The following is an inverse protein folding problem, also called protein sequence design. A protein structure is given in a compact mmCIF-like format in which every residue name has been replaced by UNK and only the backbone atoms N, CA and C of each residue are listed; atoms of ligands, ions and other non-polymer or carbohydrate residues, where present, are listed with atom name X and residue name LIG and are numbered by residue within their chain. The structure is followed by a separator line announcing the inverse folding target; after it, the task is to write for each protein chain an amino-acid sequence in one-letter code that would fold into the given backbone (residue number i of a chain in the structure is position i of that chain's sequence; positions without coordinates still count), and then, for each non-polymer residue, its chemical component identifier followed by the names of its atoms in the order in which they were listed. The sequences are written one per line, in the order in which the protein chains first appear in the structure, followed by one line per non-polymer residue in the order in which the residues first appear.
data_IF_807922806918
#
_entry.id   IF_807922806918
#
_cell.length_a   1.000
_cell.length_b   1.000
_cell.length_c   1.000
_cell.angle_alpha   90.00
_cell.angle_beta   90.00
_cell.angle_gamma   90.00
#
_symmetry.space_group_name_H-M   'P 1'
#
loop_
_entity.id
_entity.type
_entity.pdbx_description
1 polymer ?
#
# COMPACT_ATOMS: atom_id res chain seq x y z
N UNK A 1 -60.77 46.72 -6.85
CA UNK A 1 -59.53 46.50 -5.82
C UNK A 1 -59.04 45.55 -5.52
N UNK A 2 -58.57 44.25 -6.60
CA UNK A 2 -57.79 43.32 -5.93
C UNK A 2 -57.85 43.28 -4.46
N UNK A 3 -57.33 42.66 -3.58
CA UNK A 3 -57.16 42.03 -2.49
C UNK A 3 -55.86 40.78 -2.82
N UNK A 4 -54.97 41.02 -2.90
CA UNK A 4 -53.72 39.71 -2.91
C UNK A 4 -53.95 39.09 -1.70
N UNK A 5 -54.20 38.01 -1.16
CA UNK A 5 -54.62 37.23 0.00
C UNK A 5 -52.80 36.88 0.08
N UNK A 6 -51.85 37.30 0.37
CA UNK A 6 -50.56 36.71 0.60
C UNK A 6 -50.79 35.53 1.39
N UNK A 7 -51.41 34.39 0.97
CA UNK A 7 -51.31 33.04 1.80
C UNK A 7 -49.82 32.92 2.32
N UNK A 8 -49.30 33.18 3.64
CA UNK A 8 -48.01 32.68 4.25
C UNK A 8 -47.91 31.30 4.33
N UNK A 9 -47.33 30.68 3.72
CA UNK A 9 -46.81 29.33 3.66
C UNK A 9 -46.62 28.30 5.10
N UNK A 10 -47.04 29.45 6.16
CA UNK A 10 -46.81 28.79 7.86
C UNK A 10 -48.46 28.47 8.25
N UNK A 11 -49.17 29.23 7.56
CA UNK A 11 -50.47 28.89 8.35
C UNK A 11 -51.76 27.55 7.76
N UNK A 12 -50.74 27.12 6.78
CA UNK A 12 -51.35 25.62 6.29
C UNK A 12 -50.30 24.61 6.72
N UNK A 13 -50.76 23.76 7.88
CA UNK A 13 -50.70 22.74 8.55
C UNK A 13 -49.83 21.62 7.63
N UNK A 14 -50.21 21.00 6.44
CA UNK A 14 -49.56 20.49 5.46
C UNK A 14 -48.02 20.66 4.70
N UNK A 15 -48.13 22.03 4.04
CA UNK A 15 -46.99 22.75 3.89
C UNK A 15 -46.39 22.66 5.11
N UNK A 16 -46.36 23.01 6.38
CA UNK A 16 -46.02 22.99 7.43
C UNK A 16 -45.40 21.68 7.54
N UNK A 17 -45.94 20.48 7.94
CA UNK A 17 -45.57 19.50 8.16
C UNK A 17 -44.47 19.08 7.14
N UNK A 18 -44.64 19.23 5.47
CA UNK A 18 -43.65 18.70 4.43
C UNK A 18 -42.63 19.68 4.84
N UNK A 19 -42.62 21.06 5.17
CA UNK A 19 -41.35 21.57 5.16
C UNK A 19 -40.20 20.99 6.66
N UNK A 20 -41.01 20.59 7.48
CA UNK A 20 -40.35 19.93 8.87
C UNK A 20 -39.60 18.86 8.27
N UNK A 21 -40.78 18.12 7.98
CA UNK A 21 -39.97 16.96 7.42
C UNK A 21 -38.51 16.85 6.50
N UNK A 22 -38.32 17.85 5.35
CA UNK A 22 -37.70 17.92 4.48
C UNK A 22 -36.42 18.57 5.46
N UNK A 23 -36.67 19.47 6.39
CA UNK A 23 -35.59 20.13 7.31
C UNK A 23 -34.98 19.12 8.34
N UNK A 24 -35.86 18.12 8.85
CA UNK A 24 -34.89 17.16 9.81
C UNK A 24 -34.41 16.24 8.55
N UNK A 25 -34.67 15.74 7.45
CA UNK A 25 -34.27 15.01 6.45
C UNK A 25 -32.51 15.63 6.21
N UNK A 26 -32.79 16.88 5.65
CA UNK A 26 -31.58 17.60 5.27
C UNK A 26 -30.98 17.85 6.30
N UNK A 27 -31.00 17.98 7.61
CA UNK A 27 -29.91 17.90 8.75
C UNK A 27 -29.31 17.26 9.23
N UNK A 28 -30.15 15.85 9.29
CA UNK A 28 -29.23 14.59 9.43
C UNK A 28 -28.63 14.22 7.97
N UNK A 29 -28.77 14.58 6.82
CA UNK A 29 -28.21 13.93 5.73
C UNK A 29 -26.59 15.07 5.79
N UNK A 30 -26.91 16.36 5.95
CA UNK A 30 -26.06 17.61 6.52
C UNK A 30 -24.87 16.82 7.63
N UNK A 31 -25.12 16.73 8.19
CA UNK A 31 -24.51 16.26 9.64
C UNK A 31 -23.56 14.88 9.29
N UNK A 32 -24.12 13.81 8.61
CA UNK A 32 -23.65 12.35 7.86
C UNK A 32 -22.45 13.03 7.10
N UNK A 33 -22.46 13.75 6.09
CA UNK A 33 -22.01 14.50 5.23
C UNK A 33 -20.27 15.58 5.94
N UNK A 34 -20.77 16.05 7.05
CA UNK A 34 -19.78 17.05 7.32
C UNK A 34 -19.11 16.20 9.05
N UNK A 35 -19.70 15.42 9.72
CA UNK A 35 -19.17 14.44 10.37
C UNK A 35 -18.44 13.18 10.08
N UNK A 36 -18.74 12.90 8.50
CA UNK A 36 -17.84 12.09 8.36
C UNK A 36 -16.75 11.49 8.48
N UNK A 37 -16.22 11.08 9.28
CA UNK A 37 -14.59 10.69 9.50
C UNK A 37 -14.35 10.02 8.55
N UNK A 38 -13.22 11.72 8.27
CA UNK A 38 -12.40 11.49 7.06
C UNK A 38 -10.85 10.57 7.72
N UNK A 39 -11.51 9.29 8.12
CA UNK A 39 -9.95 8.61 8.51
C UNK A 39 -10.71 7.42 7.28
N UNK A 40 -9.74 7.66 6.11
CA UNK A 40 -9.65 6.80 5.41
C UNK A 40 -7.88 5.75 5.68
N UNK A 41 -8.28 4.82 6.68
CA UNK A 41 -7.44 4.28 7.56
C UNK A 41 -5.73 4.72 6.89
N UNK A 42 -4.61 5.32 7.17
CA UNK A 42 -3.27 5.79 6.58
C UNK A 42 -2.90 4.17 6.38
N UNK A 43 -2.06 3.76 5.32
CA UNK A 43 -1.37 2.86 5.08
C UNK A 43 -0.48 2.97 4.27
N UNK A 44 0.56 2.08 3.90
CA UNK A 44 1.30 2.06 3.21
C UNK A 44 1.36 0.38 2.30
N UNK A 45 1.56 -0.02 1.10
CA UNK A 45 1.49 -1.22 1.06
C UNK A 45 2.55 -1.64 -0.10
N UNK A 46 3.12 -3.08 -0.01
CA UNK A 46 3.74 -3.49 -0.60
C UNK A 46 3.51 -4.37 -1.51
N UNK A 47 3.72 -4.33 -3.27
CA UNK A 47 3.59 -6.16 -3.39
C UNK A 47 4.73 -6.66 -4.77
N UNK A 48 4.36 -7.87 -4.50
CA UNK A 48 5.60 -8.73 -5.58
C UNK A 48 4.51 -9.28 -6.35
N UNK A 49 4.80 -8.88 -7.95
CA UNK A 49 4.22 -9.66 -8.96
C UNK A 49 4.96 -10.45 -9.89
N UNK A 50 4.48 -11.19 -11.04
CA UNK A 50 5.16 -12.07 -11.74
C UNK A 50 6.45 -11.06 -12.54
N UNK A 51 7.19 -11.88 -13.85
CA UNK A 51 7.31 -10.93 -15.45
C UNK A 51 6.25 -10.20 -15.89
N UNK A 52 5.34 -10.50 -15.69
CA UNK A 52 4.08 -9.50 -16.03
C UNK A 52 3.69 -8.70 -15.54
N UNK A 53 3.96 -8.27 -14.11
CA UNK A 53 3.18 -7.60 -13.34
C UNK A 53 2.02 -8.19 -12.84
N UNK A 54 1.36 -9.20 -12.82
CA UNK A 54 0.26 -9.73 -12.32
C UNK A 54 0.97 -10.65 -10.78
N UNK A 55 -0.42 -10.81 -9.99
CA UNK A 55 -0.08 -12.01 -9.05
C UNK A 55 -0.62 -13.34 -9.67
N UNK A 56 0.50 -14.16 -9.03
CA UNK A 56 0.53 -15.45 -9.29
C UNK A 56 1.47 -15.45 -11.01
N UNK A 57 2.01 -17.40 -10.89
CA UNK A 57 2.51 -17.88 -11.54
C UNK A 57 3.79 -17.42 -11.35
N UNK A 58 4.55 -17.22 -10.20
CA UNK A 58 5.90 -17.19 -9.86
C UNK A 58 6.48 -17.95 -10.33
N UNK A 59 8.01 -17.45 -10.46
CA UNK A 59 9.15 -18.74 -11.02
C UNK A 59 9.39 -19.54 -9.40
N UNK A 60 9.42 -20.57 -9.97
CA UNK A 60 9.85 -22.02 -8.58
C UNK A 60 11.46 -22.32 -8.54
N UNK A 61 11.73 -22.12 -9.40
CA UNK A 61 13.09 -22.83 -9.63
C UNK A 61 13.39 -21.62 -10.26
N UNK A 62 15.38 -21.31 -10.08
CA UNK A 62 16.26 -20.78 -10.50
C UNK A 62 17.78 -21.23 -10.57
N UNK A 63 18.44 -20.85 -11.62
CA UNK A 63 19.85 -21.48 -11.65
C UNK A 63 20.67 -20.33 -10.76
N UNK A 64 21.68 -20.67 -9.84
CA UNK A 64 22.57 -20.10 -9.07
C UNK A 64 22.98 -19.37 -10.19
N UNK A 65 23.17 -18.30 -9.54
CA UNK A 65 24.23 -16.86 -10.02
C UNK A 65 23.06 -16.34 -11.25
N UNK A 66 22.00 -16.67 -11.67
CA UNK A 66 20.93 -15.75 -12.91
C UNK A 66 20.44 -15.09 -12.05
N UNK A 67 19.56 -13.91 -12.76
CA UNK A 67 19.08 -13.08 -12.46
C UNK A 67 17.16 -13.69 -12.47
N UNK A 68 16.76 -12.93 -11.89
CA UNK A 68 14.72 -13.45 -12.26
C UNK A 68 14.18 -11.91 -12.53
N UNK A 69 13.33 -12.35 -13.03
CA UNK A 69 12.39 -11.11 -13.89
C UNK A 69 11.23 -10.64 -12.95
N UNK A 70 10.50 -9.88 -12.22
CA UNK A 70 9.71 -9.48 -11.46
C UNK A 70 9.15 -7.94 -11.56
N UNK A 71 8.27 -7.68 -10.99
CA UNK A 71 7.89 -6.51 -10.62
C UNK A 71 7.32 -6.16 -8.74
N UNK A 72 7.36 -4.69 -8.87
CA UNK A 72 7.18 -4.06 -7.88
C UNK A 72 6.04 -3.21 -7.91
N UNK A 73 5.05 -3.31 -6.74
CA UNK A 73 3.67 -2.57 -6.56
C UNK A 73 4.76 -1.81 -5.25
N UNK A 74 4.07 -0.57 -5.20
CA UNK A 74 4.32 0.11 -4.04
C UNK A 74 3.00 0.93 -3.98
N UNK A 75 2.52 1.35 -2.91
CA UNK A 75 1.19 2.37 -2.49
C UNK A 75 1.17 3.03 -1.54
N UNK A 76 1.38 4.68 -1.49
CA UNK A 76 1.21 5.48 -0.59
C UNK A 76 -0.59 5.66 0.12
N UNK A 77 -0.96 5.65 0.75
CA UNK A 77 -2.25 5.97 1.29
C UNK A 77 -2.15 6.73 2.84
N UNK A 78 -0.97 7.83 2.86
CA UNK A 78 -0.41 8.11 4.13
C UNK A 78 -1.27 9.81 4.83
N UNK A 79 -2.25 10.14 3.07
CA UNK A 79 -2.48 11.36 3.39
C UNK A 79 -1.85 12.69 2.96
N UNK A 80 -0.46 12.09 2.87
CA UNK A 80 0.77 13.21 2.74
C UNK A 80 1.86 12.53 1.99
N UNK A 81 2.71 13.05 0.99
CA UNK A 81 3.40 12.68 0.03
C UNK A 81 5.01 11.64 0.80
N UNK A 82 4.84 10.42 0.69
CA UNK A 82 6.25 9.81 0.83
C UNK A 82 7.34 9.46 0.31
N UNK A 83 8.45 8.90 0.63
CA UNK A 83 9.55 8.76 -0.15
C UNK A 83 9.93 7.30 0.49
N UNK A 84 9.87 6.36 -0.41
CA UNK A 84 10.13 5.22 0.20
C UNK A 84 11.59 4.49 -0.74
N UNK A 85 11.91 3.66 0.04
CA UNK A 85 13.02 2.75 -0.84
C UNK A 85 12.30 1.02 -0.33
N UNK A 86 12.33 0.29 -1.16
CA UNK A 86 12.50 -0.86 -1.44
C UNK A 86 13.95 -2.20 -1.58
N UNK A 87 14.10 -2.44 -0.29
CA UNK A 87 15.34 -3.25 -0.04
C UNK A 87 15.36 -4.81 -0.10
N UNK A 88 16.12 -5.57 -1.29
CA UNK A 88 16.20 -6.54 -1.65
C UNK A 88 17.22 -7.41 -0.63
N UNK A 89 16.78 -8.67 -0.29
CA UNK A 89 17.67 -9.59 0.53
C UNK A 89 17.47 -10.49 0.37
N UNK A 90 18.62 -12.01 0.08
CA UNK A 90 18.07 -13.24 -0.06
C UNK A 90 18.65 -13.84 1.74
N UNK A 91 18.01 -14.84 1.99
CA UNK A 91 17.85 -14.79 3.29
C UNK A 91 16.85 -16.46 3.04
N UNK A 92 16.55 -17.19 4.41
CA UNK A 92 16.11 -18.27 4.56
C UNK A 92 14.98 -17.98 5.69
N UNK A 93 13.96 -19.07 6.30
CA UNK A 93 12.96 -19.13 7.38
C UNK A 93 13.17 -18.36 8.44
N UNK A 94 14.77 -18.01 8.83
CA UNK A 94 15.42 -17.98 9.80
C UNK A 94 15.55 -16.42 9.94
N UNK A 95 15.71 -15.98 8.90
CA UNK A 95 16.24 -14.68 8.31
C UNK A 95 14.96 -14.04 7.82
N UNK A 96 14.14 -13.89 7.86
CA UNK A 96 12.56 -13.42 7.41
C UNK A 96 12.30 -11.70 8.38
N UNK A 97 11.97 -11.22 7.93
CA UNK A 97 11.35 -10.03 8.59
C UNK A 97 10.46 -10.06 9.80
N UNK A 98 10.21 -9.52 10.36
CA UNK A 98 8.87 -9.09 11.09
C UNK A 98 8.35 -7.99 11.03
N UNK A 99 6.76 -7.67 11.78
CA UNK A 99 6.20 -6.13 11.41
C UNK A 99 7.07 -5.29 12.32
N UNK A 100 8.19 -5.44 13.04
CA UNK A 100 8.79 -4.95 14.18
C UNK A 100 10.79 -4.78 13.63
N UNK A 101 11.05 -5.78 13.27
CA UNK A 101 12.55 -5.56 12.55
C UNK A 101 12.43 -6.37 11.52
N UNK A 102 13.70 -5.64 10.62
CA UNK A 102 13.96 -6.00 9.69
C UNK A 102 14.87 -6.65 9.91
N UNK A 103 15.01 -7.81 8.21
CA UNK A 103 15.62 -9.08 8.25
C UNK A 103 17.21 -9.04 8.34
N UNK A 104 18.14 -9.75 9.23
CA UNK A 104 19.43 -9.76 9.40
C UNK A 104 20.09 -10.02 8.15
N UNK A 105 19.84 -10.03 7.02
CA UNK A 105 20.34 -10.88 5.71
C UNK A 105 20.77 -9.64 5.26
N UNK A 106 22.24 -9.66 4.54
CA UNK A 106 22.71 -8.65 3.58
C UNK A 106 21.85 -7.91 2.61
N UNK A 107 21.66 -6.85 2.36
CA UNK A 107 21.16 -6.16 1.46
C UNK A 107 21.67 -6.08 -0.11
N UNK A 108 21.32 -6.59 -0.53
CA UNK A 108 21.55 -6.74 -1.77
C UNK A 108 21.42 -5.65 -3.15
N UNK A 109 20.27 -5.34 -3.42
CA UNK A 109 19.55 -4.10 -4.11
C UNK A 109 18.46 -3.07 -3.48
N UNK A 110 18.70 -2.14 -4.12
CA UNK A 110 17.48 -1.07 -3.55
C UNK A 110 17.04 -0.49 -4.34
N UNK A 111 15.52 -0.32 -4.17
CA UNK A 111 15.33 0.57 -5.23
C UNK A 111 14.22 1.92 -4.39
N UNK A 112 14.17 2.86 -5.42
CA UNK A 112 13.47 4.25 -4.33
C UNK A 112 12.38 4.88 -5.32
N UNK A 113 11.10 4.96 -4.52
CA UNK A 113 9.97 6.24 -5.01
C UNK A 113 9.80 6.72 -4.49
N UNK A 114 9.09 8.27 -4.82
CA UNK A 114 8.26 9.24 -4.36
C UNK A 114 6.92 9.04 -4.69
N UNK A 115 5.67 8.60 -3.92
CA UNK A 115 4.63 8.59 -3.73
C UNK A 115 3.74 9.90 -3.64
N UNK A 116 3.00 10.65 -4.13
CA UNK A 116 1.83 12.01 -3.26
C UNK A 116 0.79 10.93 -2.51
N UNK A 117 0.03 10.98 -2.25
CA UNK A 117 -0.86 10.45 -1.26
C UNK A 117 -1.62 9.61 -2.28
N UNK A 118 -2.45 8.57 -1.96
CA UNK A 118 -3.04 7.94 -3.14
C UNK A 118 -2.78 7.64 -4.39
N UNK A 119 -1.68 8.10 -4.71
CA UNK A 119 -0.32 7.41 -5.58
C UNK A 119 -0.02 6.39 -5.60
N UNK A 120 0.36 4.85 -6.20
CA UNK A 120 1.16 3.84 -6.79
C UNK A 120 1.85 3.97 -7.91
N UNK A 121 2.65 2.68 -7.76
CA UNK A 121 3.47 3.05 -8.91
C UNK A 121 3.56 1.34 -9.07
N UNK A 122 3.79 0.57 -10.26
CA UNK A 122 4.29 -0.85 -10.68
C UNK A 122 5.62 -0.28 -11.65
N UNK A 123 6.70 -1.31 -10.87
CA UNK A 123 7.74 -1.36 -12.31
C UNK A 123 8.55 -2.86 -12.25
N UNK A 124 9.23 -3.20 -13.30
CA UNK A 124 10.08 -4.17 -13.67
C UNK A 124 11.17 -4.32 -12.75
N UNK A 125 11.45 -5.09 -12.61
CA UNK A 125 12.98 -5.28 -11.35
C UNK A 125 13.58 -6.38 -12.13
N UNK A 126 14.79 -7.11 -11.50
CA UNK A 126 15.90 -7.90 -11.73
C UNK A 126 16.72 -7.77 -10.70
N UNK A 127 16.42 -9.76 -10.24
CA UNK A 127 17.11 -9.72 -8.61
C UNK A 127 17.84 -10.97 -9.16
N UNK A 128 19.00 -10.67 -8.65
CA UNK A 128 20.04 -12.02 -8.72
C UNK A 128 19.86 -12.91 -7.80
N UNK A 129 20.13 -14.41 -8.01
CA UNK A 129 19.08 -15.23 -7.50
C UNK A 129 21.01 -16.08 -7.03
N UNK A 130 21.59 -16.33 -6.17
CA UNK A 130 22.17 -17.45 -5.56
C UNK A 130 22.58 -17.86 -4.37
N UNK A 131 22.95 -19.26 -3.99
CA UNK A 131 23.30 -19.68 -2.62
C UNK A 131 24.56 -19.22 -2.01
N UNK A 132 24.40 -18.94 -0.73
CA UNK A 132 25.35 -18.75 -0.01
C UNK A 132 25.55 -20.18 1.12
N UNK A 133 27.36 -20.00 0.57
CA UNK A 133 27.95 -21.30 1.41
C UNK A 133 27.42 -22.19 2.54
N UNK A 134 26.36 -21.42 2.98
CA UNK A 134 25.45 -22.38 3.65
C UNK A 134 24.19 -22.71 3.99
N UNK A 135 23.97 -22.39 2.83
CA UNK A 135 22.07 -22.36 2.31
C UNK A 135 22.02 -24.02 1.53
N UNK A 136 20.66 -24.04 1.76
CA UNK A 136 19.70 -25.17 1.30
C UNK A 136 19.49 -24.63 -0.15
N UNK A 137 19.24 -25.60 -1.06
CA UNK A 137 18.81 -25.81 -2.23
C UNK A 137 17.14 -24.61 -2.51
N UNK A 138 17.18 -24.31 -1.60
CA UNK A 138 15.89 -23.35 -1.38
C UNK A 138 15.78 -21.70 -0.50
N UNK A 139 15.71 -20.79 -1.22
CA UNK A 139 16.08 -19.74 -0.42
C UNK A 139 14.64 -18.65 -0.80
N UNK A 140 14.56 -17.60 0.39
CA UNK A 140 13.55 -16.91 0.54
C UNK A 140 14.06 -15.33 -0.30
N UNK A 141 13.22 -14.96 -1.46
CA UNK A 141 14.10 -13.68 -1.91
C UNK A 141 13.18 -12.72 -0.98
N UNK A 142 13.62 -11.49 -0.68
CA UNK A 142 13.08 -10.73 0.52
C UNK A 142 12.86 -9.58 0.11
N UNK A 143 11.90 -8.85 0.20
CA UNK A 143 11.77 -7.13 -0.30
C UNK A 143 11.44 -6.25 0.87
N UNK A 144 11.49 -5.62 1.16
CA UNK A 144 10.89 -4.72 2.24
C UNK A 144 11.11 -3.34 2.11
N UNK A 145 10.08 -2.74 2.36
CA UNK A 145 9.50 -1.44 2.28
C UNK A 145 10.17 -0.85 3.39
N UNK A 146 10.33 0.55 3.04
CA UNK A 146 11.66 1.35 4.13
C UNK A 146 10.85 2.88 3.43
N UNK A 147 10.49 3.73 4.37
CA UNK A 147 10.00 5.47 4.63
C UNK A 147 11.30 6.08 4.95
N UNK A 148 11.16 7.32 3.66
CA UNK A 148 12.67 8.55 4.75
C UNK A 148 11.67 8.95 5.47
N UNK A 149 12.16 9.19 7.00
CA UNK A 149 11.01 9.80 8.00
C UNK A 149 12.51 11.67 7.93
N UNK A 150 11.48 12.61 7.10
CA UNK A 150 11.91 13.60 6.84
C UNK A 150 12.53 14.25 8.32
N UNK A 151 12.08 14.36 9.26
CA UNK A 151 12.31 14.34 10.29
C UNK A 151 13.39 14.13 11.45
N UNK A 152 13.86 12.68 11.61
CA UNK A 152 14.82 11.84 11.58
C UNK A 152 16.10 12.15 10.88
N UNK A 153 15.88 12.27 9.30
CA UNK A 153 16.80 12.39 8.42
C UNK A 153 16.99 11.00 7.81
N UNK A 154 16.35 9.62 8.31
CA UNK A 154 17.12 8.47 8.26
C UNK A 154 15.94 7.91 7.88
N UNK A 155 16.28 6.76 7.36
CA UNK A 155 15.55 5.77 6.99
C UNK A 155 14.79 4.63 7.65
N UNK A 156 13.93 4.50 7.80
CA UNK A 156 12.48 3.48 8.98
C UNK A 156 12.34 2.57 7.99
N UNK A 157 11.99 1.38 8.93
CA UNK A 157 11.41 -0.21 8.34
C UNK A 157 9.89 0.16 8.86
N UNK A 158 9.40 0.12 7.84
CA UNK A 158 8.05 0.26 7.57
C UNK A 158 7.42 -1.02 7.97
N UNK A 159 7.38 -1.99 8.87
CA UNK A 159 7.31 -3.31 9.26
C UNK A 159 6.62 -4.08 7.65
N UNK A 160 6.45 -3.66 6.75
CA UNK A 160 5.84 -4.05 5.34
C UNK A 160 6.58 -4.94 4.68
N UNK A 161 6.84 -6.19 4.59
CA UNK A 161 7.49 -6.77 3.37
C UNK A 161 7.06 -8.03 2.95
N UNK A 162 7.57 -8.35 2.00
CA UNK A 162 7.11 -9.46 1.14
C UNK A 162 8.01 -10.61 0.49
N UNK A 163 7.97 -11.80 0.07
CA UNK A 163 8.70 -12.49 -0.05
C UNK A 163 8.48 -13.96 -1.04
N UNK A 164 9.11 -13.79 -1.77
CA UNK A 164 9.18 -15.27 -2.48
C UNK A 164 10.11 -16.34 -2.05
N UNK A 165 9.61 -17.31 -2.05
CA UNK A 165 10.61 -18.97 -1.99
C UNK A 165 10.72 -19.49 -3.45
N UNK A 166 11.78 -19.85 -3.78
CA UNK A 166 12.22 -20.43 -4.85
C UNK A 166 13.71 -21.55 -4.68
N UNK A 167 13.48 -22.75 -5.52
CA UNK A 167 14.46 -23.26 -5.51
C UNK A 167 15.95 -22.64 -6.15
N UNK A 168 16.76 -23.47 -5.80
CA UNK A 168 18.14 -23.26 -6.40
C UNK A 168 18.94 -24.07 -6.97
N UNK A 169 19.15 -24.29 -7.99
CA UNK A 169 19.71 -25.33 -8.80
C UNK A 169 21.39 -25.22 -9.17
N UNK A 170 22.03 -25.85 -9.25
CA UNK A 170 23.58 -25.43 -9.18
C UNK A 170 23.22 -25.57 -11.06
N UNK A 171 23.54 -24.71 -11.37
CA UNK A 171 24.05 -24.95 -13.01
C UNK A 171 24.95 -26.03 -13.49
N UNK A 172 24.58 -26.98 -14.36
CA UNK A 172 25.88 -27.77 -14.77
C UNK A 172 26.70 -27.29 -15.35
#
# INVERSE_FOLDING_TARGET
MEGEEEMSLLQDDEVFAVILAVSIVASVLGTVLILRPFSSEKFSAIGLLDENCKIGNYPEIAVNGTEIKLCLFVYNHLGEPAYYKVVYRIGNNDTLPSNLTSSPAQEIKEWRVILNNDENTTFPISVPVFLNANETDKVALIFELWAYNMTSGNWEYTGLWTDLYINVTKGG
#
